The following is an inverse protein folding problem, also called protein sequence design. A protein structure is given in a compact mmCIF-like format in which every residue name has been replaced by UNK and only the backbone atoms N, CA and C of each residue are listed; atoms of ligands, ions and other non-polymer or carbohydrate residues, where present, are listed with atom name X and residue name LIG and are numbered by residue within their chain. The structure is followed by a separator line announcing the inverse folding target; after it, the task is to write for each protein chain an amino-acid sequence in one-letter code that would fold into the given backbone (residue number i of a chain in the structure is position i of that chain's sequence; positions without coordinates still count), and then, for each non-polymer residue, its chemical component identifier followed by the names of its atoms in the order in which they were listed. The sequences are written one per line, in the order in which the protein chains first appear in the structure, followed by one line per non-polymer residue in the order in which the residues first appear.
data_IF_945317128631
#
_entry.id   IF_945317128631
#
_cell.length_a   1.000
_cell.length_b   1.000
_cell.length_c   1.000
_cell.angle_alpha   90.00
_cell.angle_beta   90.00
_cell.angle_gamma   90.00
#
_symmetry.space_group_name_H-M   'P 1'
#
loop_
_entity.id
_entity.type
_entity.pdbx_description
1 polymer ?
#
# COMPACT_ATOMS: atom_id res chain seq x y z
N UNK A 1 -35.86 21.80 -47.37
CA UNK A 1 -34.32 20.36 -47.47
C UNK A 1 -34.86 20.26 -45.77
N UNK A 2 -35.32 18.76 -45.43
CA UNK A 2 -35.60 18.87 -44.13
C UNK A 2 -34.77 19.20 -42.78
N UNK A 3 -35.23 19.62 -41.83
CA UNK A 3 -34.43 20.19 -40.57
C UNK A 3 -33.78 18.78 -40.27
N UNK A 4 -32.75 18.56 -39.17
CA UNK A 4 -32.11 17.89 -38.27
C UNK A 4 -33.22 17.75 -37.35
N UNK A 5 -33.59 18.24 -36.98
CA UNK A 5 -34.82 17.87 -36.06
C UNK A 5 -36.11 17.02 -36.58
N UNK A 6 -36.72 17.36 -37.79
CA UNK A 6 -37.33 16.78 -38.61
C UNK A 6 -36.93 15.14 -38.62
N UNK A 7 -35.53 15.46 -38.98
CA UNK A 7 -34.98 13.94 -39.52
C UNK A 7 -34.74 13.33 -38.44
N UNK A 8 -34.34 13.55 -37.20
CA UNK A 8 -34.26 12.99 -36.05
C UNK A 8 -35.82 12.20 -35.60
N UNK A 9 -36.92 13.47 -35.44
CA UNK A 9 -38.51 12.80 -35.41
C UNK A 9 -38.62 11.63 -36.10
N UNK A 10 -38.78 11.97 -36.72
CA UNK A 10 -39.16 10.84 -38.33
C UNK A 10 -38.35 9.13 -38.11
N UNK A 11 -37.09 9.58 -38.02
CA UNK A 11 -36.60 8.47 -37.60
C UNK A 11 -36.71 7.62 -36.56
N UNK A 12 -37.11 8.24 -35.81
CA UNK A 12 -37.35 7.81 -34.04
C UNK A 12 -38.78 7.18 -34.42
N UNK A 13 -39.46 7.90 -34.96
CA UNK A 13 -41.31 7.34 -35.44
C UNK A 13 -41.27 6.10 -36.21
N UNK A 14 -40.43 6.18 -37.38
CA UNK A 14 -40.18 4.99 -37.92
C UNK A 14 -39.71 3.68 -36.94
N UNK A 15 -39.03 4.14 -36.12
CA UNK A 15 -38.48 2.99 -35.22
C UNK A 15 -39.35 2.50 -34.28
N UNK A 16 -40.73 3.26 -34.31
CA UNK A 16 -41.83 3.41 -33.18
C UNK A 16 -41.10 3.50 -31.41
N UNK A 17 -39.91 4.71 -31.23
CA UNK A 17 -39.28 4.60 -30.70
C UNK A 17 -40.24 6.22 -29.42
N UNK A 18 -40.38 5.74 -28.19
CA UNK A 18 -40.80 7.01 -27.66
C UNK A 18 -39.82 8.29 -27.28
N UNK A 19 -39.88 9.31 -27.20
CA UNK A 19 -38.55 10.00 -26.41
C UNK A 19 -38.15 9.48 -24.79
N UNK A 20 -39.28 8.84 -24.05
CA UNK A 20 -38.32 8.40 -23.04
C UNK A 20 -37.36 7.02 -23.26
N UNK A 21 -37.58 6.29 -24.35
CA UNK A 21 -37.00 4.70 -24.65
C UNK A 21 -35.61 5.51 -25.26
N UNK A 22 -35.99 6.47 -26.34
CA UNK A 22 -34.16 7.15 -26.12
C UNK A 22 -33.58 7.63 -25.79
N UNK A 23 -34.40 8.63 -24.18
CA UNK A 23 -33.36 8.85 -23.30
C UNK A 23 -33.23 8.06 -22.69
N UNK A 24 -33.51 7.12 -22.18
CA UNK A 24 -32.89 6.07 -21.62
C UNK A 24 -31.62 4.94 -22.15
N UNK A 25 -31.96 5.06 -23.73
CA UNK A 25 -30.64 4.39 -24.50
C UNK A 25 -29.14 5.52 -24.45
N UNK A 26 -29.66 6.73 -24.79
CA UNK A 26 -28.75 7.90 -25.01
C UNK A 26 -28.22 8.39 -23.50
N UNK A 27 -28.81 8.46 -22.47
CA UNK A 27 -29.08 9.36 -21.07
C UNK A 27 -28.82 10.52 -21.45
N UNK A 28 -29.95 10.96 -22.16
CA UNK A 28 -30.12 12.46 -22.49
C UNK A 28 -31.05 12.78 -22.04
N UNK A 29 -31.47 14.01 -21.43
CA UNK A 29 -32.28 14.52 -21.07
C UNK A 29 -33.74 14.49 -22.02
N UNK A 30 -35.15 13.79 -21.29
CA UNK A 30 -35.84 14.22 -22.64
C UNK A 30 -36.09 15.99 -22.72
N UNK A 31 -35.68 16.48 -21.98
CA UNK A 31 -36.19 18.22 -22.88
C UNK A 31 -35.21 18.58 -23.64
N UNK A 32 -33.79 18.19 -23.90
CA UNK A 32 -33.08 18.05 -24.32
C UNK A 32 -33.26 17.65 -25.94
N UNK A 33 -34.07 16.44 -25.94
CA UNK A 33 -34.11 15.46 -27.02
C UNK A 33 -35.18 16.08 -27.84
N UNK A 34 -36.29 16.71 -27.25
CA UNK A 34 -37.32 17.54 -27.73
C UNK A 34 -36.87 19.00 -28.39
N UNK A 35 -36.26 19.82 -27.83
CA UNK A 35 -35.43 20.83 -28.00
C UNK A 35 -34.81 20.12 -29.40
N UNK A 36 -33.93 19.44 -29.52
CA UNK A 36 -33.73 18.91 -31.01
C UNK A 36 -34.40 18.50 -32.19
N UNK A 37 -35.11 17.79 -31.76
CA UNK A 37 -36.46 17.67 -32.57
C UNK A 37 -37.24 19.48 -32.98
N UNK A 38 -38.06 20.01 -31.95
CA UNK A 38 -37.91 20.92 -32.26
C UNK A 38 -37.13 22.26 -33.13
N UNK A 39 -35.77 22.00 -33.09
CA UNK A 39 -34.87 22.40 -33.49
C UNK A 39 -34.62 23.89 -32.60
N UNK A 40 -34.94 24.14 -31.46
CA UNK A 40 -35.01 25.28 -30.32
C UNK A 40 -33.54 25.23 -30.12
N UNK A 41 -32.50 25.28 -30.96
CA UNK A 41 -31.25 24.87 -30.49
C UNK A 41 -30.19 25.64 -29.59
N UNK A 42 -31.36 27.18 -28.97
CA UNK A 42 -31.01 27.89 -27.66
C UNK A 42 -31.53 27.51 -26.41
N UNK A 43 -32.20 26.15 -26.45
CA UNK A 43 -32.55 25.44 -25.18
C UNK A 43 -31.37 24.36 -25.27
N UNK A 44 -30.68 24.04 -25.88
CA UNK A 44 -29.71 23.17 -25.58
C UNK A 44 -28.22 23.80 -24.65
N UNK A 45 -27.65 23.26 -24.31
CA UNK A 45 -26.23 22.87 -23.12
C UNK A 45 -25.26 23.36 -24.42
N UNK A 46 -24.03 23.76 -23.96
CA UNK A 46 -23.15 24.14 -24.78
C UNK A 46 -22.42 22.88 -26.60
N UNK A 47 -22.46 23.96 -27.32
CA UNK A 47 -22.48 23.01 -28.85
C UNK A 47 -21.40 21.88 -28.95
N UNK A 48 -20.09 22.09 -28.16
CA UNK A 48 -19.83 20.52 -28.00
C UNK A 48 -20.71 19.38 -27.17
N UNK A 49 -21.20 19.74 -26.62
CA UNK A 49 -22.57 18.36 -26.00
C UNK A 49 -23.35 18.24 -27.01
N UNK A 50 -23.91 19.10 -27.32
CA UNK A 50 -25.17 18.82 -28.31
C UNK A 50 -24.57 17.88 -29.93
N UNK A 51 -23.60 18.48 -30.26
CA UNK A 51 -22.49 17.40 -31.19
C UNK A 51 -22.94 15.70 -30.48
N UNK A 52 -22.15 15.54 -29.30
CA UNK A 52 -22.72 14.42 -28.66
C UNK A 52 -24.02 14.37 -28.61
N UNK A 53 -24.74 14.90 -28.29
CA UNK A 53 -26.12 14.42 -28.40
C UNK A 53 -26.76 13.91 -29.19
N UNK A 54 -26.48 14.44 -30.33
CA UNK A 54 -26.85 14.32 -32.21
C UNK A 54 -25.96 12.82 -32.54
N UNK A 55 -25.06 12.68 -32.11
CA UNK A 55 -24.14 11.48 -32.29
C UNK A 55 -24.69 10.18 -31.76
N UNK A 56 -25.36 10.30 -30.12
CA UNK A 56 -26.08 9.33 -29.55
C UNK A 56 -27.15 9.32 -30.05
N UNK A 57 -28.03 10.30 -30.41
CA UNK A 57 -29.57 10.14 -30.46
C UNK A 57 -29.15 9.57 -32.35
N UNK A 58 -28.43 9.81 -33.23
CA UNK A 58 -28.51 9.60 -34.65
C UNK A 58 -28.49 7.84 -34.32
N UNK A 59 -26.59 7.49 -33.84
CA UNK A 59 -26.61 6.20 -33.21
C UNK A 59 -28.41 5.22 -32.76
N UNK A 60 -29.38 5.94 -31.68
CA UNK A 60 -30.42 4.90 -31.53
C UNK A 60 -31.20 4.88 -32.47
N UNK A 61 -31.21 5.83 -33.49
CA UNK A 61 -32.39 6.29 -34.67
C UNK A 61 -31.32 5.37 -35.77
N UNK A 62 -30.55 4.56 -36.01
CA UNK A 62 -30.28 4.13 -36.43
C UNK A 62 -29.77 4.94 -37.99
N UNK A 63 -29.44 6.40 -37.54
CA UNK A 63 -28.82 7.05 -38.90
C UNK A 63 -27.47 7.09 -38.68
N UNK A 64 -26.75 8.09 -39.46
CA UNK A 64 -25.63 7.98 -40.02
C UNK A 64 -25.49 9.55 -39.10
N UNK A 65 -24.25 9.50 -37.88
CA UNK A 65 -24.13 10.60 -37.05
C UNK A 65 -23.04 11.69 -37.96
N UNK A 66 -22.36 11.36 -38.82
CA UNK A 66 -21.56 12.19 -39.55
C UNK A 66 -22.68 13.13 -40.13
N UNK A 67 -23.16 12.55 -41.13
CA UNK A 67 -24.65 13.02 -41.89
C UNK A 67 -25.43 14.13 -40.98
N UNK A 68 -25.99 13.44 -39.87
CA UNK A 68 -26.62 14.59 -39.25
C UNK A 68 -25.77 15.71 -38.13
N UNK A 69 -24.66 15.27 -38.19
CA UNK A 69 -23.74 16.63 -37.85
C UNK A 69 -23.16 17.49 -38.95
N UNK A 70 -23.58 16.92 -40.31
CA UNK A 70 -23.51 18.26 -41.21
C UNK A 70 -24.87 19.10 -41.60
N UNK A 71 -25.51 18.17 -41.52
CA UNK A 71 -26.87 18.73 -41.48
C UNK A 71 -26.93 19.93 -40.26
N UNK A 72 -26.78 19.92 -38.97
CA UNK A 72 -26.48 20.62 -37.82
C UNK A 72 -26.04 21.64 -38.05
N UNK A 73 -24.95 21.53 -38.70
CA UNK A 73 -24.15 22.64 -38.87
C UNK A 73 -24.53 23.70 -40.27
N UNK A 74 -25.14 23.28 -40.62
CA UNK A 74 -25.86 23.72 -41.88
C UNK A 74 -26.90 24.91 -40.76
N UNK A 75 -28.14 23.74 -40.37
CA UNK A 75 -29.18 24.32 -39.82
C UNK A 75 -28.57 25.31 -37.80
N UNK A 76 -27.45 25.10 -37.70
CA UNK A 76 -27.30 26.16 -36.62
C UNK A 76 -26.37 27.31 -37.28
N UNK A 77 -26.30 28.46 -36.87
CA UNK A 77 -25.56 29.58 -37.61
C UNK A 77 -24.67 30.01 -36.40
N UNK A 78 -24.36 29.35 -35.53
CA UNK A 78 -23.26 29.52 -34.42
C UNK A 78 -23.51 30.37 -33.41
N UNK A 79 -24.64 31.30 -33.76
CA UNK A 79 -24.82 32.56 -32.78
C UNK A 79 -25.80 32.67 -31.49
N UNK A 80 -26.30 31.80 -31.27
CA UNK A 80 -26.98 31.18 -30.62
C UNK A 80 -26.40 31.12 -29.29
N UNK A 81 -26.41 32.43 -28.23
CA UNK A 81 -25.87 32.38 -26.85
C UNK A 81 -26.16 30.91 -26.07
N UNK A 82 -25.39 30.22 -25.98
CA UNK A 82 -25.46 29.07 -25.32
C UNK A 82 -25.85 29.59 -23.67
N UNK A 83 -27.38 29.09 -23.49
CA UNK A 83 -27.79 28.79 -22.10
C UNK A 83 -26.95 28.26 -21.30
N UNK A 84 -25.86 28.14 -20.67
CA UNK A 84 -24.94 27.79 -19.88
C UNK A 84 -26.16 27.13 -18.65
N UNK A 85 -26.29 26.14 -18.22
CA UNK A 85 -27.25 25.98 -17.42
C UNK A 85 -27.20 26.99 -16.29
N UNK A 86 -28.65 27.91 -16.23
CA UNK A 86 -28.44 28.60 -15.15
C UNK A 86 -28.22 28.10 -13.66
N UNK A 87 -26.54 29.04 -13.35
CA UNK A 87 -25.95 28.35 -11.58
C UNK A 87 -27.18 28.38 -10.70
N UNK A 88 -28.60 28.90 -10.89
CA UNK A 88 -29.27 28.51 -10.39
C UNK A 88 -30.29 27.01 -9.98
N UNK A 89 -29.87 26.67 -10.55
CA UNK A 89 -30.53 25.36 -10.22
C UNK A 89 -29.39 23.61 -10.36
N UNK A 90 -28.02 24.41 -10.06
CA UNK A 90 -26.85 23.50 -9.30
C UNK A 90 -26.88 23.96 -7.88
N UNK A 91 -27.93 22.50 -7.15
CA UNK A 91 -27.82 22.88 -5.92
C UNK A 91 -26.56 22.66 -5.75
N UNK A 92 -25.82 23.48 -4.80
CA UNK A 92 -24.48 23.71 -3.72
C UNK A 92 -24.17 22.03 -3.84
N UNK A 93 -23.67 21.49 -4.61
CA UNK A 93 -22.69 20.70 -4.68
C UNK A 93 -21.35 21.13 -3.31
N UNK A 94 -21.28 21.27 -2.01
CA UNK A 94 -20.64 20.94 -1.27
C UNK A 94 -19.41 20.09 -1.64
N UNK A 95 -18.44 21.00 -2.31
CA UNK A 95 -17.78 20.20 -2.81
C UNK A 95 -17.31 19.17 -1.31
N UNK A 96 -17.37 17.93 -1.49
CA UNK A 96 -17.02 17.02 -0.38
C UNK A 96 -15.70 17.60 0.50
N UNK A 97 -16.22 17.30 2.01
CA UNK A 97 -14.79 17.98 3.06
C UNK A 97 -13.38 17.11 3.09
N UNK A 98 -13.02 16.88 1.66
CA UNK A 98 -11.71 16.11 1.27
C UNK A 98 -10.87 16.11 0.47
N UNK A 99 -11.22 17.37 -0.45
CA UNK A 99 -9.80 18.19 -1.09
C UNK A 99 -9.41 19.85 -0.96
N UNK A 100 -9.06 19.85 0.21
CA UNK A 100 -7.97 21.22 0.26
C UNK A 100 -7.31 22.01 1.44
N UNK A 101 -6.91 19.89 2.14
CA UNK A 101 -5.49 20.65 3.13
C UNK A 101 -4.22 20.92 2.15
N UNK A 102 -4.22 22.42 2.04
CA UNK A 102 -2.68 22.97 1.19
C UNK A 102 -2.04 22.20 2.03
N UNK A 103 -1.13 21.09 1.50
CA UNK A 103 -0.19 20.67 2.15
C UNK A 103 1.09 21.22 2.28
N UNK A 104 1.27 22.53 2.75
CA UNK A 104 2.47 22.86 2.94
C UNK A 104 3.16 22.18 2.83
N UNK A 105 4.99 22.64 2.12
CA UNK A 105 6.27 22.17 2.11
C UNK A 105 6.97 22.06 4.03
N UNK A 106 6.26 23.32 4.47
CA UNK A 106 6.07 22.57 5.96
C UNK A 106 6.02 21.27 6.67
N UNK A 107 4.60 21.23 6.30
CA UNK A 107 3.64 19.90 6.48
C UNK A 107 3.83 18.62 5.80
N UNK A 108 4.48 18.41 5.05
CA UNK A 108 5.62 17.38 3.97
C UNK A 108 6.79 16.99 4.89
N UNK A 109 7.36 18.03 5.29
CA UNK A 109 8.59 17.98 6.26
C UNK A 109 8.69 17.46 7.55
N UNK A 110 7.31 18.16 8.08
CA UNK A 110 7.28 17.52 9.56
C UNK A 110 6.88 16.20 9.61
N UNK A 111 5.81 15.62 8.36
CA UNK A 111 5.68 15.01 8.64
C UNK A 111 6.63 13.27 8.52
N UNK A 112 7.56 14.09 7.28
CA UNK A 112 8.81 13.33 7.40
C UNK A 112 9.60 12.87 8.60
N UNK A 113 9.93 14.31 9.18
CA UNK A 113 10.72 14.48 10.12
C UNK A 113 9.69 13.07 11.68
N UNK A 114 8.64 13.42 11.29
CA UNK A 114 7.57 12.66 12.21
C UNK A 114 8.02 11.07 11.81
N UNK A 115 8.00 10.59 11.12
CA UNK A 115 8.02 9.22 10.42
C UNK A 115 9.01 9.07 10.99
N UNK A 116 10.63 9.21 10.54
CA UNK A 116 11.82 9.43 10.69
C UNK A 116 11.79 9.31 12.39
N UNK A 117 11.33 9.88 12.95
CA UNK A 117 11.73 10.21 14.34
C UNK A 117 11.08 8.44 15.29
N UNK A 118 9.64 8.53 14.31
CA UNK A 118 8.54 7.45 15.31
C UNK A 118 9.47 6.28 14.47
N UNK A 119 10.03 6.20 13.49
CA UNK A 119 11.00 4.57 12.54
C UNK A 119 11.87 4.62 13.59
N UNK A 120 12.80 5.49 14.27
CA UNK A 120 13.77 5.53 14.75
C UNK A 120 13.71 5.27 16.51
N UNK A 121 12.12 5.92 16.90
CA UNK A 121 12.09 4.72 18.33
C UNK A 121 11.49 3.97 18.10
N UNK A 122 10.76 3.07 17.05
CA UNK A 122 10.81 1.59 16.92
C UNK A 122 12.06 1.37 16.82
N UNK A 123 12.82 1.55 15.61
CA UNK A 123 14.17 0.60 15.25
C UNK A 123 15.04 0.63 16.94
N UNK A 124 15.01 1.00 17.78
CA UNK A 124 15.41 1.44 19.38
C UNK A 124 14.78 0.54 20.06
N UNK A 125 13.01 0.81 20.36
CA UNK A 125 12.52 -0.26 21.29
C UNK A 125 12.94 -1.44 20.81
N UNK A 126 12.95 -2.03 19.54
CA UNK A 126 13.25 -3.18 19.13
C UNK A 126 14.53 -3.58 18.89
N UNK A 127 15.66 -3.41 19.33
CA UNK A 127 16.63 -3.73 19.68
C UNK A 127 16.78 -4.12 21.03
N UNK A 128 16.29 -3.83 21.81
CA UNK A 128 16.02 -4.29 22.88
C UNK A 128 15.71 -6.24 22.95
N UNK A 129 14.99 -6.52 21.60
CA UNK A 129 14.36 -7.67 21.73
C UNK A 129 15.76 -8.74 20.55
N UNK A 130 16.13 -7.25 19.66
CA UNK A 130 17.39 -8.80 19.09
C UNK A 130 18.83 -8.51 19.45
N UNK A 131 18.80 -7.88 21.00
CA UNK A 131 20.50 -7.65 21.38
C UNK A 131 20.78 -9.70 22.01
N UNK A 132 22.00 -9.59 21.43
CA UNK A 132 22.42 -11.17 21.46
C UNK A 132 22.68 -11.23 23.65
N UNK A 133 22.57 -12.13 23.92
CA UNK A 133 22.42 -12.28 25.22
C UNK A 133 23.77 -12.14 26.04
N UNK A 134 24.49 -11.90 26.64
CA UNK A 134 25.53 -11.93 27.22
C UNK A 134 26.34 -13.04 27.81
N UNK A 135 27.17 -13.04 27.24
CA UNK A 135 28.11 -14.48 27.84
C UNK A 135 29.53 -14.04 28.20
N UNK A 136 29.46 -14.54 29.06
CA UNK A 136 31.59 -14.37 29.71
C UNK A 136 31.81 -16.09 30.78
N UNK A 137 32.92 -16.08 30.44
CA UNK A 137 33.20 -17.38 30.67
C UNK A 137 33.97 -17.16 31.84
N UNK A 138 33.83 -17.84 32.54
CA UNK A 138 34.87 -17.32 34.01
C UNK A 138 35.91 -18.54 34.24
N UNK A 139 35.45 -19.78 33.95
CA UNK A 139 36.39 -21.04 33.84
C UNK A 139 36.28 -21.67 32.24
N UNK A 140 37.21 -22.53 31.73
CA UNK A 140 39.01 -22.21 32.52
C UNK A 140 38.69 -21.20 31.55
N UNK A 141 40.20 -20.73 32.49
CA UNK A 141 41.11 -19.23 31.14
C UNK A 141 41.37 -19.97 30.35
N UNK A 142 41.15 -18.71 29.04
CA UNK A 142 41.38 -18.94 27.49
C UNK A 142 43.05 -19.33 27.77
N UNK A 143 43.49 -20.40 26.74
CA UNK A 143 44.82 -20.64 26.35
C UNK A 143 45.38 -21.17 27.54
N UNK A 144 44.33 -21.96 29.05
CA UNK A 144 44.82 -22.73 30.01
C UNK A 144 44.92 -24.07 30.00
N UNK A 145 46.36 -24.60 30.51
CA UNK A 145 46.02 -26.26 30.60
C UNK A 145 45.55 -26.48 32.07
N UNK A 146 44.21 -27.98 31.51
CA UNK A 146 43.59 -28.05 32.94
C UNK A 146 43.14 -29.51 32.58
N UNK A 147 43.06 -30.57 33.54
CA UNK A 147 43.17 -31.65 33.90
C UNK A 147 41.53 -31.69 33.90
N UNK A 148 41.42 -33.47 33.18
CA UNK A 148 39.82 -33.93 32.92
C UNK A 148 39.27 -34.22 34.39
N UNK A 149 38.28 -34.33 34.56
CA UNK A 149 37.20 -33.44 33.85
C UNK A 149 37.41 -32.03 34.01
N UNK A 150 37.20 -31.76 32.65
CA UNK A 150 37.09 -30.27 32.39
C UNK A 150 36.27 -29.68 33.12
N UNK A 151 35.87 -28.24 34.62
CA UNK A 151 34.95 -27.98 34.56
C UNK A 151 34.62 -26.39 33.94
N UNK A 152 33.76 -26.37 32.40
CA UNK A 152 33.24 -25.21 32.33
C UNK A 152 31.77 -24.35 33.06
N UNK A 153 32.60 -23.19 33.40
CA UNK A 153 31.88 -22.25 34.19
C UNK A 153 31.65 -20.84 33.74
N UNK A 154 30.71 -20.18 33.24
CA UNK A 154 30.36 -19.00 32.84
C UNK A 154 28.86 -18.38 33.38
N UNK A 155 28.73 -17.33 32.95
CA UNK A 155 27.67 -16.43 33.12
C UNK A 155 26.97 -15.69 32.22
N UNK A 156 25.38 -15.90 31.86
CA UNK A 156 24.86 -15.07 30.88
C UNK A 156 23.38 -15.01 31.22
N UNK A 157 22.21 -14.84 30.56
CA UNK A 157 20.86 -14.49 31.77
C UNK A 157 20.48 -15.95 31.70
N UNK A 158 19.53 -16.19 32.98
CA UNK A 158 18.84 -17.04 33.20
C UNK A 158 17.80 -17.44 32.23
N UNK A 159 17.29 -16.91 31.57
CA UNK A 159 16.43 -17.34 30.32
C UNK A 159 17.04 -18.01 28.89
N UNK A 160 18.22 -18.07 28.71
CA UNK A 160 19.35 -18.57 27.83
C UNK A 160 19.10 -20.48 28.30
N UNK A 161 19.94 -20.82 27.09
CA UNK A 161 20.02 -22.22 27.38
C UNK A 161 21.95 -21.72 26.74
N UNK A 162 22.53 -22.92 27.37
CA UNK A 162 23.87 -23.21 27.34
C UNK A 162 24.46 -24.43 26.32
N UNK A 163 24.76 -23.93 24.99
CA UNK A 163 24.71 -25.38 24.59
C UNK A 163 26.45 -25.14 24.13
N UNK A 164 27.30 -26.53 24.45
CA UNK A 164 28.67 -26.86 24.85
C UNK A 164 29.05 -27.72 23.57
N UNK A 165 30.29 -27.57 22.19
CA UNK A 165 30.56 -28.52 21.34
C UNK A 165 29.10 -28.87 20.51
N UNK A 166 28.01 -28.43 20.33
CA UNK A 166 26.60 -28.45 19.72
C UNK A 166 26.33 -29.86 20.36
N UNK A 167 26.51 -30.54 21.19
CA UNK A 167 25.94 -31.97 21.94
C UNK A 167 25.68 -31.36 23.03
N UNK A 168 25.95 -30.74 23.56
CA UNK A 168 25.64 -30.68 25.61
C UNK A 168 24.94 -29.53 26.04
N UNK A 169 23.70 -29.44 26.46
CA UNK A 169 22.90 -28.27 26.65
C UNK A 169 22.95 -28.05 28.13
N UNK A 170 23.07 -26.71 28.60
CA UNK A 170 23.31 -26.37 30.05
C UNK A 170 22.25 -25.39 30.61
N UNK A 171 21.40 -25.48 31.46
CA UNK A 171 20.63 -24.33 31.64
C UNK A 171 21.27 -23.72 33.07
N UNK A 172 21.48 -22.46 32.71
CA UNK A 172 21.79 -21.57 33.92
C UNK A 172 21.07 -21.27 34.81
N UNK A 173 21.51 -20.80 36.42
CA UNK A 173 20.67 -20.56 37.71
C UNK A 173 19.99 -19.60 37.61
N UNK A 174 18.94 -19.07 38.31
CA UNK A 174 18.73 -18.21 38.64
C UNK A 174 19.27 -16.79 38.67
N UNK A 175 20.92 -17.07 38.98
CA UNK A 175 21.99 -15.86 38.75
C UNK A 175 22.30 -16.09 37.84
N UNK A 176 21.97 -16.71 37.08
CA UNK A 176 22.52 -16.97 35.43
C UNK A 176 23.81 -17.61 35.13
N UNK A 177 24.38 -18.33 36.10
CA UNK A 177 25.34 -18.79 36.03
C UNK A 177 25.33 -20.79 35.79
N UNK A 178 25.94 -20.71 34.92
CA UNK A 178 26.38 -22.19 34.19
C UNK A 178 27.13 -22.77 34.74
N UNK A 179 27.09 -24.12 34.67
CA UNK A 179 28.53 -24.96 35.20
C UNK A 179 28.54 -26.17 34.71
N UNK A 180 29.28 -27.48 34.01
CA UNK A 180 29.29 -28.38 33.95
C UNK A 180 30.79 -29.12 33.98
N UNK A 181 30.94 -30.19 34.12
CA UNK A 181 31.96 -30.78 33.93
C UNK A 181 31.79 -32.16 32.52
N UNK A 182 32.74 -31.75 32.02
CA UNK A 182 33.07 -32.71 30.62
C UNK A 182 34.50 -33.63 30.60
N UNK A 183 34.41 -34.90 30.49
CA UNK A 183 35.30 -35.72 30.42
C UNK A 183 36.23 -35.74 29.27
N UNK A 184 37.53 -35.04 29.17
CA UNK A 184 38.14 -34.16 27.57
C UNK A 184 39.24 -35.38 28.07
N UNK A 185 40.02 -36.10 26.82
CA UNK A 185 41.48 -36.97 26.36
C UNK A 185 42.32 -35.66 26.60
N UNK A 186 43.03 -36.34 27.17
CA UNK A 186 44.72 -35.86 27.04
C UNK A 186 44.96 -35.08 25.74
N UNK A 187 44.97 -33.30 25.43
CA UNK A 187 45.62 -32.76 24.00
C UNK A 187 44.68 -31.38 23.80
N UNK A 188 45.07 -31.27 22.98
CA UNK A 188 44.53 -29.61 22.78
C UNK A 188 43.21 -29.89 21.86
N UNK A 189 42.36 -28.69 22.82
CA UNK A 189 40.60 -29.20 22.40
C UNK A 189 40.29 -27.30 22.08
N UNK A 190 39.31 -27.22 20.85
CA UNK A 190 39.00 -25.68 20.93
C UNK A 190 37.21 -26.05 21.26
N UNK A 191 37.14 -25.38 22.40
CA UNK A 191 35.23 -25.21 23.13
C UNK A 191 34.56 -24.30 22.40
N UNK A 192 33.39 -24.65 21.90
CA UNK A 192 32.29 -23.54 21.13
C UNK A 192 31.55 -24.02 22.19
N UNK A 193 31.24 -22.55 22.57
CA UNK A 193 30.22 -21.92 23.96
C UNK A 193 29.62 -21.02 23.49
N UNK A 194 27.96 -21.35 23.14
CA UNK A 194 26.95 -20.43 22.86
C UNK A 194 25.78 -20.34 23.92
N UNK A 195 25.44 -19.49 24.14
CA UNK A 195 24.04 -18.96 24.56
C UNK A 195 23.06 -18.36 23.54
N UNK A 196 21.95 -19.53 23.49
CA UNK A 196 20.83 -18.94 22.98
C UNK A 196 19.50 -18.52 23.76
N UNK A 197 19.29 -17.50 23.37
CA UNK A 197 17.97 -17.11 24.25
C UNK A 197 16.77 -17.80 23.91
N UNK A 198 15.24 -16.95 24.58
CA UNK A 198 13.97 -17.29 24.24
C UNK A 198 13.84 -17.16 22.84
N UNK A 199 14.44 -16.27 22.64
CA UNK A 199 14.15 -15.40 20.98
C UNK A 199 14.84 -15.82 19.76
N UNK A 200 16.11 -17.00 20.06
CA UNK A 200 16.55 -17.56 19.63
C UNK A 200 18.21 -16.97 18.83
N UNK A 201 18.60 -15.38 19.73
CA UNK A 201 19.85 -15.02 19.34
C UNK A 201 20.12 -15.49 20.25
N UNK A 202 21.72 -15.54 19.59
CA UNK A 202 23.05 -15.87 19.75
C UNK A 202 24.13 -15.52 19.99
N UNK A 203 24.79 -15.73 21.38
CA UNK A 203 26.25 -15.29 21.44
C UNK A 203 27.30 -16.34 21.51
N UNK A 204 28.28 -16.71 20.42
CA UNK A 204 29.14 -17.96 20.73
C UNK A 204 30.38 -17.54 21.74
N UNK A 205 30.78 -18.22 21.57
CA UNK A 205 32.29 -17.64 22.44
C UNK A 205 33.45 -18.97 21.72
N UNK A 206 34.20 -19.39 21.59
CA UNK A 206 35.60 -20.29 20.86
C UNK A 206 36.49 -20.22 22.41
N UNK A 207 36.75 -21.13 22.60
CA UNK A 207 37.90 -21.03 23.86
C UNK A 207 38.79 -22.10 23.09
N UNK A 208 40.51 -22.17 23.39
CA UNK A 208 41.65 -23.27 23.11
C UNK A 208 41.81 -23.61 24.85
N UNK A 209 41.52 -25.11 24.84
CA UNK A 209 42.33 -25.27 26.14
C UNK A 209 43.17 -26.53 25.89
N UNK A 210 44.32 -27.03 26.57
CA UNK A 210 44.95 -28.12 26.81
C UNK A 210 44.59 -28.76 27.92
N UNK A 211 44.08 -29.97 27.37
CA UNK A 211 43.67 -30.88 28.35
C UNK A 211 45.16 -31.81 28.93
N UNK A 212 45.38 -32.18 30.33
CA UNK A 212 46.83 -32.77 30.69
C UNK A 212 46.02 -34.20 31.60
N UNK A 213 46.77 -35.15 31.56
CA UNK A 213 46.32 -35.65 32.27
C UNK A 213 46.16 -36.09 34.33
N UNK A 214 45.62 -36.66 34.63
CA UNK A 214 45.76 -36.60 36.18
C UNK A 214 46.53 -37.14 36.75
N UNK A 215 47.51 -36.89 37.46
CA UNK A 215 49.17 -38.34 37.54
C UNK A 215 48.75 -38.57 38.84
#
# INVERSE_FOLDING_TARGET
MKTIGEILREARTEKRLTLEEVSRFTRIEIKYLKALEDNHFDLLPPTTFTKGFIRNYAKAVGKSPDDLIAIYRRDYDGSHKTHAPSADSLLPVKPGLLHSIPISRATILGLIAFVFVFTGYLAFQYRALITPPPLTITKPAASSVVTSPVTIQGKTTPDCIVQINDDTNVNPDQSGIFTTQLPYSPGAHSLTITAINRFGKKATTKLDITVISQN
#
